data_IF_868638969143
#
_entry.id   IF_868638969143
#
_cell.length_a   1.000
_cell.length_b   1.000
_cell.length_c   1.000
_cell.angle_alpha   90.00
_cell.angle_beta   90.00
_cell.angle_gamma   90.00
#
_symmetry.space_group_name_H-M   'P 1'
#
loop_
_entity.id
_entity.type
_entity.pdbx_description
1 polymer ?
#
# COMPACT_ATOMS: atom_id res chain seq x y z
N UNK A 1 -5.14 -20.25 0.32
CA UNK A 1 -5.42 -18.72 0.09
C UNK A 1 -4.33 -17.61 -0.01
N UNK A 2 -4.74 -16.56 -0.97
CA UNK A 2 -3.41 -15.47 -1.24
C UNK A 2 -3.43 -14.50 0.05
N UNK A 3 -2.71 -13.55 0.14
CA UNK A 3 -1.84 -12.38 1.06
C UNK A 3 -3.57 -12.05 1.02
N UNK A 4 -3.90 -11.15 -0.17
CA UNK A 4 -5.58 -10.32 -0.11
C UNK A 4 -6.53 -11.07 0.69
N UNK A 5 -6.98 -12.40 0.43
CA UNK A 5 -7.61 -13.30 1.12
C UNK A 5 -7.44 -13.01 2.98
N UNK A 6 -6.07 -13.47 3.03
CA UNK A 6 -5.76 -13.34 4.12
C UNK A 6 -6.27 -12.10 5.05
N UNK A 7 -5.61 -10.61 4.37
CA UNK A 7 -5.91 -9.61 4.96
C UNK A 7 -7.21 -9.12 5.03
N UNK A 8 -8.26 -9.27 4.09
CA UNK A 8 -9.83 -8.83 3.86
C UNK A 8 -10.82 -9.72 4.85
N UNK A 9 -9.99 -11.57 4.36
CA UNK A 9 -10.98 -12.32 5.71
C UNK A 9 -10.54 -12.37 7.00
N UNK A 10 -9.22 -12.34 7.26
CA UNK A 10 -9.09 -11.82 8.79
C UNK A 10 -9.41 -11.13 9.44
N UNK A 11 -9.45 -9.24 8.84
CA UNK A 11 -10.32 -7.88 9.35
C UNK A 11 -11.78 -8.71 9.19
N UNK A 12 -12.59 -9.35 8.25
CA UNK A 12 -13.99 -9.63 8.12
C UNK A 12 -14.14 -10.50 9.33
N UNK A 13 -13.46 -11.49 9.57
CA UNK A 13 -13.78 -12.40 10.42
C UNK A 13 -13.90 -12.32 12.20
N UNK A 14 -12.47 -11.75 12.20
CA UNK A 14 -12.34 -10.78 13.32
C UNK A 14 -13.82 -9.81 14.01
N UNK A 15 -14.12 -9.10 13.45
CA UNK A 15 -15.20 -7.81 13.15
C UNK A 15 -16.41 -8.53 13.36
N UNK A 16 -16.96 -9.49 12.27
CA UNK A 16 -17.66 -10.63 12.67
C UNK A 16 -18.28 -11.75 13.67
N UNK A 17 -16.80 -11.84 14.27
CA UNK A 17 -16.92 -12.35 15.75
C UNK A 17 -17.33 -11.19 16.99
N UNK A 18 -16.68 -10.50 16.41
CA UNK A 18 -16.67 -8.64 17.85
C UNK A 18 -18.24 -8.65 17.68
N UNK A 19 -19.27 -8.79 16.57
CA UNK A 19 -20.23 -7.98 16.45
C UNK A 19 -20.36 -6.70 15.88
N UNK A 20 -19.21 -6.63 15.47
CA UNK A 20 -19.14 -4.97 14.95
C UNK A 20 -19.65 -5.15 13.48
N UNK A 21 -19.90 -3.55 12.37
CA UNK A 21 -19.35 -3.09 11.19
C UNK A 21 -18.45 -4.03 10.65
N UNK A 22 -18.82 -5.09 9.51
CA UNK A 22 -18.02 -5.54 9.01
C UNK A 22 -17.05 -4.70 7.55
N UNK A 23 -17.97 -3.33 7.37
CA UNK A 23 -17.93 -2.74 5.97
C UNK A 23 -16.95 -1.51 6.70
N UNK A 24 -16.52 -1.61 7.96
CA UNK A 24 -15.09 -0.98 8.71
C UNK A 24 -13.92 -1.94 8.24
N UNK A 25 -13.65 -3.22 8.60
CA UNK A 25 -13.18 -3.95 8.40
C UNK A 25 -12.22 -3.98 6.92
N UNK A 26 -13.43 -3.53 5.58
CA UNK A 26 -13.09 -3.92 4.08
C UNK A 26 -12.10 -2.40 4.12
N UNK A 27 -12.59 -1.12 4.93
CA UNK A 27 -11.72 0.34 5.04
C UNK A 27 -10.81 0.32 5.25
N UNK A 28 -10.62 -0.46 6.41
CA UNK A 28 -8.69 -0.99 6.66
C UNK A 28 -7.99 -1.45 6.04
N UNK A 29 -9.00 -2.54 5.74
CA UNK A 29 -7.92 -3.41 4.67
C UNK A 29 -7.12 -2.61 4.04
N UNK A 30 -8.14 -1.91 2.67
CA UNK A 30 -7.92 -1.22 1.90
C UNK A 30 -7.24 -0.21 2.29
N UNK A 31 -6.91 0.74 3.32
CA UNK A 31 -6.04 1.63 3.83
C UNK A 31 -4.39 1.07 3.82
N UNK A 32 -4.50 -0.48 4.88
CA UNK A 32 -3.29 -1.07 4.97
C UNK A 32 -2.54 -1.96 3.52
N UNK A 33 -3.43 -2.04 2.44
CA UNK A 33 -2.84 -2.62 1.15
C UNK A 33 -2.19 -1.21 0.71
N UNK A 34 -3.51 -0.24 0.46
CA UNK A 34 -2.69 1.17 0.11
C UNK A 34 -1.15 1.40 0.70
N UNK A 35 -0.76 1.78 1.98
CA UNK A 35 0.08 1.80 2.78
C UNK A 35 1.20 0.85 2.21
N UNK A 36 0.90 -0.34 1.74
CA UNK A 36 1.91 -1.08 0.86
C UNK A 36 2.79 -0.67 -0.43
N UNK A 37 0.88 -0.69 -0.74
CA UNK A 37 1.43 -0.35 -2.32
C UNK A 37 2.00 1.20 -2.14
N UNK A 38 2.47 2.06 -1.81
CA UNK A 38 2.38 3.42 -1.58
C UNK A 38 4.32 3.01 -1.22
N UNK A 39 4.64 2.25 0.06
CA UNK A 39 6.01 2.27 0.13
C UNK A 39 6.48 1.68 -0.90
N UNK A 40 6.18 0.59 -1.41
CA UNK A 40 6.91 -0.12 -2.43
C UNK A 40 6.76 0.83 -4.00
N UNK A 41 5.91 1.48 -3.85
CA UNK A 41 6.22 2.80 -5.39
C UNK A 41 6.94 3.84 -4.47
N UNK A 42 7.35 4.15 -3.26
CA UNK A 42 8.56 4.51 -3.12
C UNK A 42 9.55 4.08 -2.95
N UNK A 43 9.84 2.85 -3.01
CA UNK A 43 11.27 2.40 -3.10
C UNK A 43 11.37 2.29 -4.37
N UNK A 44 10.62 1.93 -5.68
CA UNK A 44 10.74 2.09 -6.49
C UNK A 44 11.23 3.36 -7.33
N UNK A 45 10.37 4.65 -6.79
CA UNK A 45 11.29 5.57 -6.54
C UNK A 45 12.90 5.81 -6.25
N UNK A 46 13.23 5.25 -5.26
CA UNK A 46 14.20 5.96 -4.79
C UNK A 46 15.49 4.98 -5.64
N UNK A 47 15.24 3.74 -5.64
CA UNK A 47 16.12 2.84 -6.77
C UNK A 47 16.50 3.66 -7.82
N UNK A 48 15.30 3.65 -8.89
CA UNK A 48 15.48 4.51 -10.41
C UNK A 48 16.10 5.48 -10.20
N UNK A 49 16.37 6.58 -9.05
CA UNK A 49 16.72 7.41 -8.68
C UNK A 49 18.29 7.53 -8.49
N UNK A 50 18.51 6.40 -8.16
CA UNK A 50 19.87 5.82 -7.57
C UNK A 50 20.46 5.38 -9.12
N UNK A 51 19.86 4.61 -9.66
CA UNK A 51 20.08 3.67 -11.05
C UNK A 51 20.87 5.30 -12.27
N UNK A 52 19.64 6.13 -12.27
CA UNK A 52 19.83 7.55 -13.11
C UNK A 52 18.94 8.31 -12.66
N UNK A 53 19.57 9.88 -12.18
CA UNK A 53 18.82 10.47 -11.76
C UNK A 53 17.72 11.34 -12.79
N UNK A 54 18.38 11.12 -14.25
CA UNK A 54 17.63 12.07 -14.82
C UNK A 54 16.17 11.21 -15.14
N UNK A 55 15.89 9.98 -15.35
CA UNK A 55 14.77 9.06 -14.96
C UNK A 55 13.60 9.59 -14.78
N UNK A 56 13.85 10.56 -13.06
CA UNK A 56 13.00 11.27 -12.56
C UNK A 56 12.52 12.53 -13.06
N UNK A 57 13.68 13.39 -13.49
CA UNK A 57 13.38 14.28 -14.08
C UNK A 57 12.81 14.64 -15.24
N UNK A 58 12.85 13.27 -15.97
CA UNK A 58 11.80 13.41 -17.32
C UNK A 58 10.34 13.31 -17.15
N UNK A 59 10.04 12.28 -15.98
CA UNK A 59 8.69 11.69 -15.30
C UNK A 59 7.75 12.58 -14.54
N UNK A 60 8.75 13.69 -13.98
CA UNK A 60 8.10 14.88 -12.85
C UNK A 60 8.19 15.91 -13.78
N UNK A 61 8.41 16.23 -15.06
CA UNK A 61 8.85 17.58 -15.96
C UNK A 61 7.62 18.43 -15.85
N UNK A 62 6.08 17.63 -16.42
CA UNK A 62 4.86 18.27 -16.30
C UNK A 62 4.67 18.21 -15.28
N UNK A 63 4.76 17.86 -14.09
CA UNK A 63 4.43 18.31 -12.87
C UNK A 63 5.18 19.90 -12.34
N UNK A 64 6.64 19.83 -12.62
CA UNK A 64 7.43 20.87 -12.59
C UNK A 64 6.98 21.91 -13.09
N UNK A 65 6.46 21.97 -14.52
CA UNK A 65 5.87 23.24 -15.33
C UNK A 65 4.86 23.25 -14.64
N UNK A 66 3.92 22.51 -13.93
CA UNK A 66 2.57 23.22 -13.27
C UNK A 66 2.78 23.82 -12.50
N UNK A 67 4.13 23.27 -10.95
CA UNK A 67 4.09 23.74 -9.89
C UNK A 67 5.76 24.72 -9.66
N UNK A 68 6.04 24.91 -10.79
CA UNK A 68 7.25 25.89 -10.86
C UNK A 68 7.86 25.15 -9.97
N UNK A 69 9.07 26.26 -9.22
CA UNK A 69 10.53 26.10 -8.34
C UNK A 69 10.25 26.00 -6.91
N UNK A 70 8.57 26.03 -6.76
CA UNK A 70 8.20 25.76 -5.58
C UNK A 70 7.88 24.15 -5.38
N UNK A 71 7.60 23.63 -6.51
CA UNK A 71 7.58 21.46 -6.14
C UNK A 71 7.95 21.07 -4.83
N UNK A 72 9.20 21.49 -4.30
CA UNK A 72 9.79 20.53 -3.22
C UNK A 72 8.68 20.97 -2.15
N UNK A 73 8.29 22.07 -1.91
CA UNK A 73 7.47 22.92 -0.71
C UNK A 73 6.07 22.15 -0.85
N UNK A 74 5.53 22.23 -2.25
CA UNK A 74 4.30 22.32 -3.05
C UNK A 74 3.92 20.36 -2.84
N UNK A 75 5.37 19.43 -2.99
CA UNK A 75 5.01 18.54 -2.91
C UNK A 75 4.51 17.66 -1.79
N UNK A 76 5.38 18.58 -0.75
CA UNK A 76 5.26 17.31 0.72
C UNK A 76 3.43 18.23 1.28
N UNK A 77 2.75 18.82 1.27
CA UNK A 77 1.79 19.66 1.24
C UNK A 77 0.61 19.54 0.19
N UNK A 78 0.54 19.61 -0.65
CA UNK A 78 -0.70 19.70 -1.50
C UNK A 78 -0.91 18.52 -2.74
N UNK A 79 0.19 18.15 -3.42
CA UNK A 79 0.36 17.11 -4.13
C UNK A 79 0.22 15.91 -3.91
N UNK A 80 0.95 15.33 -2.68
CA UNK A 80 1.16 14.48 -1.91
C UNK A 80 -0.40 13.41 -1.64
N UNK A 81 -1.37 14.53 -1.49
CA UNK A 81 -2.93 13.56 -0.80
C UNK A 81 -3.45 13.54 -2.11
N UNK A 82 -3.68 14.03 -3.14
CA UNK A 82 -4.67 13.44 -4.17
C UNK A 82 -3.93 12.40 -4.63
N UNK A 83 -2.12 11.99 -5.02
CA UNK A 83 -1.39 11.34 -5.16
C UNK A 83 -2.37 10.07 -4.34
N UNK A 84 -2.23 9.88 -2.98
CA UNK A 84 -2.32 9.18 -2.08
C UNK A 84 -3.83 8.25 -1.92
N UNK A 85 -4.40 9.66 -2.48
CA UNK A 85 -5.95 9.86 -2.63
C UNK A 85 -6.58 8.70 -3.95
N UNK A 86 -5.74 8.85 -5.16
CA UNK A 86 -5.96 8.53 -6.40
C UNK A 86 -5.07 6.97 -6.25
N UNK A 87 -4.14 6.77 -5.45
CA UNK A 87 -3.81 5.31 -5.14
C UNK A 87 -4.72 4.37 -4.05
N UNK A 88 -4.97 4.85 -3.19
CA UNK A 88 -6.32 4.54 -2.51
C UNK A 88 -7.29 3.97 -2.91
N UNK A 89 -7.76 5.11 -4.12
CA UNK A 89 -9.14 4.30 -5.19
C UNK A 89 -8.98 3.44 -6.05
N UNK A 90 -7.44 3.49 -6.80
CA UNK A 90 -6.90 2.04 -7.54
C UNK A 90 -7.27 0.80 -6.49
N UNK A 91 -6.78 1.06 -4.95
CA UNK A 91 -6.96 -0.30 -4.58
C UNK A 91 -8.25 -0.49 -4.37
N UNK A 92 -8.93 0.51 -3.85
CA UNK A 92 -10.13 -0.04 -3.65
C UNK A 92 -11.15 -0.95 -4.71
N UNK A 93 -10.64 0.12 -5.82
CA UNK A 93 -11.55 -0.93 -6.99
C UNK A 93 -10.96 -1.98 -7.34
N UNK A 94 -9.52 -1.72 -7.46
CA UNK A 94 -8.99 -3.36 -7.84
C UNK A 94 -9.02 -4.48 -6.85
N UNK A 95 -8.70 -4.37 -5.70
CA UNK A 95 -8.63 -5.40 -4.69
C UNK A 95 -9.59 -5.20 -3.29
N UNK A 96 -9.96 -3.91 -3.39
CA UNK A 96 -11.16 -3.35 -1.86
C UNK A 96 -12.48 -3.40 -2.10
N UNK A 97 -13.35 -3.92 -3.27
CA UNK A 97 -14.50 -4.05 -3.81
C UNK A 97 -15.67 -4.99 -2.60
N UNK A 98 -16.63 -4.52 -2.36
CA UNK A 98 -17.32 -5.02 -1.37
C UNK A 98 -17.60 -6.99 -1.82
N UNK A 99 -17.76 -7.33 -3.04
CA UNK A 99 -17.73 -8.37 -3.95
C UNK A 99 -16.63 -9.24 -3.98
N UNK A 100 -15.37 -8.37 -3.60
CA UNK A 100 -14.07 -9.36 -3.37
C UNK A 100 -13.88 -9.43 -1.84
N UNK A 101 -14.34 -8.38 -1.00
CA UNK A 101 -14.08 -8.32 0.34
C UNK A 101 -14.65 -9.80 0.72
N UNK A 102 -15.82 -10.05 0.61
CA UNK A 102 -16.60 -11.30 0.87
C UNK A 102 -16.22 -12.23 0.25
N UNK A 103 -16.07 -12.09 -0.96
CA UNK A 103 -15.30 -13.41 -1.17
C UNK A 103 -14.11 -14.22 -0.72
N UNK A 104 -13.36 -12.76 0.03
CA UNK A 104 -11.80 -12.99 0.16
C UNK A 104 -12.08 -13.73 1.85
N UNK A 105 -13.45 -13.47 2.58
CA UNK A 105 -13.94 -14.02 3.32
C UNK A 105 -14.58 -15.23 3.86
N UNK A 106 -14.98 -15.58 2.63
CA UNK A 106 -15.33 -16.96 2.27
C UNK A 106 -14.12 -18.13 1.83
N UNK A 107 -13.13 -17.50 1.09
CA UNK A 107 -12.12 -18.41 1.19
C UNK A 107 -11.00 -18.71 2.86
N UNK A 108 -10.79 -17.23 3.24
CA UNK A 108 -10.32 -17.56 4.13
C UNK A 108 -11.18 -18.35 5.39
N UNK A 109 -12.50 -18.73 5.69
CA UNK A 109 -13.82 -19.18 6.02
C UNK A 109 -13.51 -21.10 5.85
N UNK A 110 -12.56 -21.11 4.95
CA UNK A 110 -12.55 -22.14 4.48
C UNK A 110 -11.56 -22.97 4.69
N UNK A 111 -10.26 -21.88 4.59
CA UNK A 111 -8.93 -22.27 4.55
C UNK A 111 -8.75 -22.90 6.14
N UNK A 112 -7.45 -23.76 5.88
CA UNK A 112 -6.86 -24.71 7.38
C UNK A 112 -6.25 -23.33 8.20
N UNK A 113 -6.12 -23.68 9.46
CA UNK A 113 -4.78 -22.31 10.53
C UNK A 113 -3.98 -22.39 9.54
N UNK A 114 -3.21 -23.40 9.40
CA UNK A 114 -2.06 -23.33 8.80
C UNK A 114 -2.13 -22.41 7.68
N UNK A 115 -2.50 -22.66 6.91
CA UNK A 115 -3.10 -21.16 5.56
C UNK A 115 -3.19 -20.17 5.94
N UNK A 116 -4.35 -19.78 6.74
CA UNK A 116 -4.12 -18.58 7.41
C UNK A 116 -2.91 -18.24 7.74
N UNK A 117 -2.06 -18.19 8.88
CA UNK A 117 -1.51 -18.00 9.50
C UNK A 117 0.32 -18.51 8.39
N UNK A 118 -0.13 -19.11 7.54
CA UNK A 118 1.44 -18.47 6.71
C UNK A 118 1.02 -17.49 5.12
N UNK A 119 -0.52 -17.25 4.86
CA UNK A 119 -0.64 -15.93 4.01
C UNK A 119 -0.57 -14.68 5.01
N UNK A 120 -0.71 -14.72 6.23
CA UNK A 120 -0.54 -13.21 7.12
C UNK A 120 0.80 -13.21 7.40
N UNK A 121 1.55 -14.24 7.79
CA UNK A 121 2.77 -13.85 8.11
C UNK A 121 3.73 -13.58 6.30
N UNK A 122 3.49 -13.79 5.15
CA UNK A 122 4.12 -13.53 4.22
C UNK A 122 3.79 -11.95 4.24
N UNK A 123 2.17 -11.43 4.45
CA UNK A 123 1.95 -10.12 4.25
C UNK A 123 2.59 -9.26 5.27
N UNK A 124 2.97 -9.44 6.52
CA UNK A 124 3.28 -9.37 7.60
C UNK A 124 5.08 -8.80 6.86
N UNK A 125 5.76 -10.09 6.89
CA UNK A 125 6.87 -10.00 6.13
C UNK A 125 7.21 -8.88 4.87
N UNK A 126 6.47 -8.99 4.05
CA UNK A 126 6.49 -8.17 2.77
C UNK A 126 6.33 -6.99 3.28
N UNK A 127 5.58 -6.78 4.06
CA UNK A 127 5.46 -5.20 5.02
C UNK A 127 6.68 -4.67 5.39
N UNK A 128 7.02 -5.73 6.34
CA UNK A 128 8.46 -5.08 7.50
C UNK A 128 9.56 -4.79 6.43
N UNK A 129 9.45 -5.84 5.39
CA UNK A 129 10.41 -5.84 4.55
C UNK A 129 10.74 -4.45 3.53
N UNK A 130 9.64 -4.30 3.28
CA UNK A 130 9.33 -2.88 2.30
C UNK A 130 9.57 -1.63 3.30
N UNK A 131 9.08 -1.63 4.68
CA UNK A 131 9.25 -0.69 5.19
C UNK A 131 11.05 -0.92 6.08
N UNK A 132 11.41 -1.57 6.42
CA UNK A 132 12.53 -1.57 6.50
C UNK A 132 13.74 -0.92 5.35
N UNK A 133 13.72 -2.02 4.48
CA UNK A 133 13.97 -1.29 3.01
C UNK A 133 14.37 0.11 2.81
N UNK A 134 12.68 0.80 2.94
CA UNK A 134 12.30 2.50 3.11
C UNK A 134 13.48 3.21 3.83
N UNK A 135 13.08 2.52 5.18
CA UNK A 135 14.25 3.03 6.21
C UNK A 135 15.70 3.44 5.88
N UNK A 136 16.41 1.89 4.85
CA UNK A 136 17.72 1.94 5.21
C UNK A 136 18.11 2.94 4.26
N UNK A 137 17.40 3.00 2.63
CA UNK A 137 17.74 3.30 1.47
C UNK A 137 17.45 5.21 1.75
N UNK A 138 16.18 5.41 2.55
CA UNK A 138 16.14 6.84 3.00
C UNK A 138 17.79 7.81 3.61
N UNK A 139 18.02 6.93 4.57
CA UNK A 139 18.83 7.07 5.22
C UNK A 139 20.69 7.07 4.49
N UNK A 140 20.25 6.22 3.75
CA UNK A 140 21.39 5.99 2.68
C UNK A 140 21.49 7.62 1.89
N UNK A 141 20.16 7.75 1.61
CA UNK A 141 19.67 9.18 0.58
C UNK A 141 20.54 10.24 1.31
N UNK A 142 20.77 10.10 2.66
CA UNK A 142 21.45 11.32 3.21
C UNK A 142 23.17 11.36 3.31
N UNK A 143 23.25 10.70 2.75
CA UNK A 143 25.29 10.26 2.43
C UNK A 143 25.52 10.48 1.36
N UNK A 144 25.06 10.10 0.11
CA UNK A 144 25.14 10.18 -0.98
C UNK A 144 24.76 11.51 -1.52
#
# INVERSE_FOLDING_TARGET
>A
MNIIDALYGGQYAELKKKGYDVNKGRFYGNLLLTAVVIIYLFLLVMVLHFINEDILDDAFKPLRRMFGRSMGKAMSKVVAIPIVAIIYVIVMLLFGSKKRYEKSYQAFSKATQQEKEKATNKMIVIFVIGLLALVVLSITSLFL
#
